data_IF_453071522051
#
_entry.id   IF_453071522051
#
_cell.length_a   1.000
_cell.length_b   1.000
_cell.length_c   1.000
_cell.angle_alpha   90.00
_cell.angle_beta   90.00
_cell.angle_gamma   90.00
#
_symmetry.space_group_name_H-M   'P 1'
#
loop_
_entity.id
_entity.type
_entity.pdbx_description
1 polymer ?
#
# COMPACT_ATOMS: atom_id res chain seq x y z
N UNK A 1 -21.02 0.37 -10.27
CA UNK A 1 -20.73 1.73 -10.20
C UNK A 1 -20.69 2.58 -11.41
N UNK A 2 -20.48 3.70 -11.90
CA UNK A 2 -20.16 3.83 -12.96
C UNK A 2 -19.11 4.79 -12.64
N UNK A 3 -17.62 5.05 -13.64
CA UNK A 3 -16.68 5.61 -13.74
C UNK A 3 -17.10 6.85 -13.39
N UNK A 4 -16.40 8.07 -13.24
CA UNK A 4 -16.49 9.93 -12.82
C UNK A 4 -15.96 10.60 -14.30
N UNK A 5 -14.69 9.81 -14.54
CA UNK A 5 -13.81 10.24 -15.83
C UNK A 5 -12.91 9.55 -15.90
N UNK A 6 -11.94 9.38 -17.26
CA UNK A 6 -10.65 8.86 -17.01
C UNK A 6 -9.50 9.61 -16.76
N UNK A 7 -9.06 9.86 -15.65
CA UNK A 7 -7.90 10.72 -15.03
C UNK A 7 -6.90 10.40 -15.89
N UNK A 8 -6.47 9.24 -16.62
CA UNK A 8 -5.42 9.16 -17.11
C UNK A 8 -5.51 9.80 -18.61
N UNK A 9 -6.30 9.92 -19.58
CA UNK A 9 -6.13 11.03 -20.20
C UNK A 9 -6.74 12.25 -19.88
N UNK A 10 -7.66 12.49 -18.84
CA UNK A 10 -7.84 13.89 -18.22
C UNK A 10 -6.57 14.82 -17.84
N UNK A 11 -5.50 14.61 -17.46
CA UNK A 11 -4.35 14.96 -16.89
C UNK A 11 -3.15 13.92 -17.30
N UNK A 12 -2.81 13.72 -18.49
CA UNK A 12 -1.62 12.87 -18.86
C UNK A 12 -0.56 13.82 -17.89
N UNK A 13 -0.09 14.66 -17.81
CA UNK A 13 1.20 15.21 -17.27
C UNK A 13 1.24 14.93 -15.91
N UNK A 14 0.13 14.61 -15.01
CA UNK A 14 0.43 14.04 -13.77
C UNK A 14 0.50 12.81 -13.74
N UNK A 15 -0.19 11.56 -14.73
CA UNK A 15 -0.26 10.67 -14.36
C UNK A 15 1.22 10.20 -15.01
N UNK A 16 1.84 10.47 -15.71
CA UNK A 16 3.33 10.73 -16.10
C UNK A 16 4.25 10.87 -14.67
N UNK A 17 3.80 11.42 -13.67
CA UNK A 17 4.56 11.75 -12.37
C UNK A 17 4.05 10.51 -11.58
N UNK A 18 2.86 10.30 -11.47
CA UNK A 18 2.39 9.12 -10.62
C UNK A 18 2.90 7.81 -11.35
N UNK A 19 3.09 7.76 -12.90
CA UNK A 19 3.61 6.33 -12.80
C UNK A 19 5.31 6.20 -12.50
N UNK A 20 6.22 7.25 -12.71
CA UNK A 20 7.50 7.64 -12.18
C UNK A 20 7.61 7.38 -10.58
N UNK A 21 6.40 7.60 -9.89
CA UNK A 21 6.82 7.61 -8.85
C UNK A 21 6.84 6.09 -7.95
N UNK A 22 5.51 5.47 -9.15
CA UNK A 22 5.45 3.93 -8.88
C UNK A 22 6.46 2.92 -9.28
N UNK A 23 7.37 3.60 -10.34
CA UNK A 23 8.22 2.84 -10.91
C UNK A 23 9.46 3.30 -9.89
N UNK A 24 9.74 4.16 -9.27
CA UNK A 24 10.65 4.45 -8.52
C UNK A 24 10.63 3.53 -7.19
N UNK A 25 9.20 3.36 -6.72
CA UNK A 25 8.94 2.63 -5.25
C UNK A 25 9.27 1.23 -5.44
N UNK A 26 9.67 0.42 -6.85
CA UNK A 26 9.68 -0.92 -7.52
C UNK A 26 11.49 -0.78 -7.05
N UNK A 27 12.23 0.32 -7.04
CA UNK A 27 13.78 0.41 -7.33
C UNK A 27 14.51 0.78 -5.43
N UNK A 28 13.40 0.87 -5.04
CA UNK A 28 14.30 1.08 -3.49
C UNK A 28 14.13 -0.51 -2.64
N UNK A 29 14.52 0.39 -1.30
CA UNK A 29 14.91 -1.04 -0.97
C UNK A 29 14.07 -1.64 0.01
N UNK A 30 12.52 -1.38 -0.05
CA UNK A 30 11.77 -2.15 0.22
C UNK A 30 11.56 -3.78 -0.59
N UNK A 31 11.26 -5.26 -0.30
CA UNK A 31 11.33 -6.46 -0.50
C UNK A 31 9.71 -6.26 -2.25
N UNK A 32 9.97 -6.47 -2.98
CA UNK A 32 8.32 -6.89 -4.20
C UNK A 32 7.42 -7.62 -3.28
N UNK A 33 7.30 -8.53 -2.22
CA UNK A 33 6.42 -8.90 -1.64
C UNK A 33 5.79 -8.38 -0.33
N UNK A 34 6.80 -7.36 0.43
CA UNK A 34 6.34 -6.57 1.31
C UNK A 34 5.27 -5.76 0.75
N UNK A 35 5.95 -4.90 -0.57
CA UNK A 35 5.41 -4.02 -1.13
C UNK A 35 4.04 -4.06 -1.21
N UNK A 36 3.99 -5.41 -1.60
CA UNK A 36 2.49 -5.96 -2.19
C UNK A 36 1.38 -6.21 -1.04
N UNK A 37 1.76 -6.85 0.52
CA UNK A 37 1.13 -6.25 1.70
C UNK A 37 1.12 -5.03 1.77
N UNK A 38 1.88 -3.95 1.95
CA UNK A 38 1.19 -2.65 2.50
C UNK A 38 0.68 -1.81 1.44
N UNK A 39 0.31 -2.52 0.02
CA UNK A 39 -0.11 -1.81 -1.09
C UNK A 39 -1.69 -2.34 -0.96
N UNK A 40 -1.86 -3.59 -0.72
CA UNK A 40 -3.12 -4.30 -0.13
C UNK A 40 -3.68 -3.66 0.78
N UNK A 41 -2.72 -3.61 2.06
CA UNK A 41 -3.34 -2.53 3.67
C UNK A 41 -3.87 -1.26 3.18
N UNK A 42 -3.32 -0.57 2.82
CA UNK A 42 -3.36 0.68 2.86
C UNK A 42 -4.89 0.72 1.35
N UNK A 43 -4.71 0.42 0.58
CA UNK A 43 -6.08 -0.03 -0.47
C UNK A 43 -7.18 -0.43 0.51
N UNK A 44 -7.40 -1.05 1.54
CA UNK A 44 -8.37 -1.50 2.01
C UNK A 44 -8.63 -0.77 3.06
N UNK A 45 -7.43 0.09 3.64
CA UNK A 45 -8.50 1.13 4.96
C UNK A 45 -8.65 2.39 4.07
N UNK A 46 -8.22 2.47 3.05
CA UNK A 46 -8.58 3.54 2.00
C UNK A 46 -10.14 3.06 1.19
N UNK A 47 -10.27 1.71 1.37
CA UNK A 47 -11.81 1.18 0.50
C UNK A 47 -11.83 1.56 -1.01
N UNK A 48 -10.56 1.43 -1.19
CA UNK A 48 -9.89 1.20 -2.68
C UNK A 48 -10.30 -0.19 -3.72
N UNK A 49 -11.16 -0.92 -3.85
CA UNK A 49 -11.52 -1.89 -4.71
C UNK A 49 -10.41 -2.11 -5.75
N UNK A 50 -10.50 -1.42 -6.69
CA UNK A 50 -9.85 -1.60 -7.59
C UNK A 50 -8.08 -1.53 -7.24
N UNK A 51 -7.67 -0.83 -6.69
CA UNK A 51 -6.28 -1.30 -5.92
C UNK A 51 -5.68 -2.34 -4.98
N UNK A 52 -6.99 -2.88 -4.17
CA UNK A 52 -7.16 -4.39 -3.97
C UNK A 52 -7.09 -5.09 -4.49
N UNK A 53 -8.20 -5.58 -5.53
CA UNK A 53 -7.75 -6.56 -6.40
C UNK A 53 -6.46 -6.53 -6.93
N UNK A 54 -6.32 -5.59 -7.65
CA UNK A 54 -5.30 -5.45 -8.51
C UNK A 54 -4.07 -5.97 -7.85
N UNK A 55 -3.60 -5.36 -6.89
CA UNK A 55 -2.56 -5.54 -6.00
C UNK A 55 -2.81 -6.97 -5.35
N UNK A 56 -3.86 -8.10 -4.89
CA UNK A 56 -3.97 -9.14 -4.50
C UNK A 56 -4.04 -9.84 -5.79
N UNK A 57 -4.08 -10.00 -6.88
CA UNK A 57 -3.54 -10.66 -8.15
C UNK A 57 -2.30 -10.49 -8.32
N UNK A 58 -1.49 -9.42 -8.37
CA UNK A 58 -0.08 -9.73 -8.27
C UNK A 58 0.85 -9.93 -7.25
N UNK A 59 0.47 -9.45 -5.79
CA UNK A 59 0.66 -10.40 -4.76
C UNK A 59 0.89 -12.03 -4.66
N UNK A 60 -0.03 -12.73 -5.81
CA UNK A 60 -0.54 -14.47 -5.92
C UNK A 60 0.75 -14.16 -6.75
N UNK A 61 1.18 -13.30 -7.84
CA UNK A 61 2.12 -13.88 -9.14
C UNK A 61 3.66 -13.44 -8.48
N UNK A 62 3.59 -13.38 -6.94
CA UNK A 62 4.81 -12.90 -6.42
C UNK A 62 5.22 -14.28 -5.47
N UNK A 63 4.08 -15.24 -5.57
CA UNK A 63 4.15 -16.05 -4.66
C UNK A 63 3.28 -16.01 -3.02
N UNK A 64 2.69 -15.07 -3.11
CA UNK A 64 1.34 -14.75 -1.92
C UNK A 64 0.21 -15.71 -2.22
N UNK A 65 -0.42 -16.31 -0.89
CA UNK A 65 -1.00 -17.18 -0.45
C UNK A 65 -2.22 -16.36 -0.36
N UNK A 66 -3.56 -17.27 -1.06
CA UNK A 66 -4.77 -16.58 -0.57
C UNK A 66 -5.00 -16.68 0.79
N UNK A 67 -4.39 -17.63 1.78
CA UNK A 67 -4.57 -17.68 3.02
C UNK A 67 -3.99 -16.23 4.39
N UNK A 68 -3.02 -16.04 3.33
CA UNK A 68 -2.31 -14.85 4.02
C UNK A 68 -3.18 -13.76 3.31
N UNK A 69 -3.18 -13.47 1.80
CA UNK A 69 -4.16 -12.40 1.74
C UNK A 69 -5.43 -12.00 2.34
N UNK A 70 -6.24 -13.09 2.56
CA UNK A 70 -7.21 -13.24 3.52
C UNK A 70 -7.35 -12.54 5.02
N UNK A 71 -5.94 -12.94 5.22
CA UNK A 71 -5.41 -12.37 7.14
C UNK A 71 -5.35 -10.86 6.92
N UNK A 72 -4.46 -10.21 5.93
CA UNK A 72 -4.18 -8.72 6.17
C UNK A 72 -4.86 -7.91 6.59
N UNK A 73 -6.10 -8.20 6.39
CA UNK A 73 -6.99 -7.55 7.06
C UNK A 73 -7.05 -7.68 8.67
N UNK A 74 -7.04 -8.59 9.33
CA UNK A 74 -6.64 -9.06 10.60
C UNK A 74 -5.45 -9.42 10.81
N UNK A 75 -4.47 -8.89 10.66
CA UNK A 75 -3.23 -9.00 10.27
C UNK A 75 -2.50 -8.97 11.64
N UNK A 76 -3.78 -8.45 13.16
CA UNK A 76 -2.46 -8.09 14.36
C UNK A 76 -2.90 -9.80 14.57
N UNK A 77 -4.38 -9.98 14.75
CA UNK A 77 -4.16 -11.38 14.98
C UNK A 77 -4.04 -12.71 14.63
N UNK A 78 -3.39 -12.75 13.47
CA UNK A 78 -2.67 -13.36 12.54
C UNK A 78 -1.77 -14.11 13.03
N UNK A 79 -1.37 -15.13 13.06
CA UNK A 79 0.42 -15.87 13.68
C UNK A 79 1.43 -15.71 11.77
N UNK A 80 0.39 -15.19 10.86
CA UNK A 80 1.19 -15.48 9.42
C UNK A 80 2.30 -14.41 8.92
N UNK A 81 2.25 -13.90 9.77
CA UNK A 81 3.11 -12.26 9.53
C UNK A 81 4.80 -12.22 10.18
N UNK A 82 5.38 -12.16 9.68
CA UNK A 82 6.92 -12.40 10.26
C UNK A 82 6.79 -10.42 10.68
N UNK A 83 7.42 -10.92 11.94
CA UNK A 83 7.98 -9.17 12.81
C UNK A 83 8.22 -7.87 11.79
N UNK A 84 8.98 -8.13 10.39
CA UNK A 84 9.05 -6.86 9.71
C UNK A 84 8.20 -6.91 8.80
N UNK A 85 7.24 -7.51 8.64
CA UNK A 85 5.96 -7.39 7.41
C UNK A 85 5.11 -6.87 8.77
N UNK A 86 4.76 -7.34 10.43
CA UNK A 86 3.85 -6.98 10.83
C UNK A 86 4.40 -5.03 11.27
N UNK A 87 5.60 -4.86 11.38
CA UNK A 87 6.23 -3.68 11.62
C UNK A 87 5.61 -2.84 10.34
N UNK A 88 5.98 -3.24 9.35
CA UNK A 88 5.20 -2.28 7.92
C UNK A 88 3.86 -2.05 7.90
N UNK A 89 3.20 -3.38 8.12
CA UNK A 89 1.36 -2.97 8.09
C UNK A 89 1.16 -2.18 9.10
N UNK A 90 1.91 -2.05 10.92
CA UNK A 90 1.61 -1.33 11.55
C UNK A 90 2.03 0.58 11.36
N UNK A 91 2.75 0.61 10.67
CA UNK A 91 3.54 1.62 10.04
C UNK A 91 2.39 2.00 8.17
N UNK A 92 2.07 1.43 7.64
CA UNK A 92 1.23 1.47 6.83
C UNK A 92 -0.14 1.98 7.23
N UNK A 93 -0.46 1.73 8.46
CA UNK A 93 -1.57 1.87 9.20
C UNK A 93 -1.71 3.30 9.64
N UNK A 94 -0.71 3.61 10.16
CA UNK A 94 -0.42 4.76 11.11
C UNK A 94 0.09 5.96 9.93
N UNK A 95 0.59 5.93 8.72
CA UNK A 95 0.86 6.64 7.84
C UNK A 95 -0.69 6.86 7.00
N UNK A 96 -1.36 5.81 6.47
CA UNK A 96 -2.34 6.09 6.18
C UNK A 96 -3.17 6.84 6.51
N UNK A 97 -3.55 6.62 8.16
CA UNK A 97 -4.22 7.36 8.84
C UNK A 97 -3.52 8.65 9.51
N UNK A 98 -3.13 9.40 9.05
CA UNK A 98 -2.00 9.99 9.40
C UNK A 98 -2.82 11.18 10.38
N UNK A 99 -4.12 12.13 9.97
CA UNK A 99 -4.89 13.01 10.42
C UNK A 99 -5.35 12.32 11.81
N UNK A 100 -5.11 10.93 12.28
CA UNK A 100 -6.08 9.97 13.44
C UNK A 100 -5.06 9.85 14.39
N UNK A 101 -3.75 9.13 13.67
CA UNK A 101 -2.65 8.42 14.70
C UNK A 101 -1.96 9.21 14.87
N UNK A 102 -1.32 10.28 14.14
CA UNK A 102 0.50 11.29 14.30
C UNK A 102 1.43 10.66 14.47
N UNK A 103 1.13 9.27 13.36
CA UNK A 103 2.21 8.32 13.91
C UNK A 103 3.23 8.02 15.20
N UNK A 104 2.27 7.05 16.36
CA UNK A 104 2.85 7.12 17.27
C UNK A 104 3.90 6.20 17.85
N UNK A 105 4.64 6.89 19.08
CA UNK A 105 6.53 6.61 19.27
C UNK A 105 6.32 5.29 19.31
N UNK A 106 5.67 4.82 19.34
CA UNK A 106 5.51 2.75 19.51
C UNK A 106 5.17 2.04 18.70
N UNK A 107 4.60 2.65 17.52
CA UNK A 107 4.85 2.25 16.07
C UNK A 107 6.09 2.95 15.33
N UNK A 108 6.14 4.12 15.83
CA UNK A 108 8.26 4.32 15.38
C UNK A 108 9.08 3.67 15.74
N UNK A 109 9.36 3.16 17.08
CA UNK A 109 10.19 1.87 17.61
C UNK A 109 9.85 0.82 16.99
N UNK A 110 8.85 0.19 16.68
CA UNK A 110 8.62 -0.96 16.48
C UNK A 110 8.91 -1.05 14.70
N UNK A 111 8.74 -0.08 13.97
CA UNK A 111 9.05 0.40 12.81
C UNK A 111 10.63 0.36 12.97
N UNK A 112 11.19 0.98 13.77
CA UNK A 112 13.14 1.04 13.60
C UNK A 112 13.62 -0.08 14.50
N UNK A 113 13.41 -1.11 14.81
CA UNK A 113 13.83 -2.28 15.01
C UNK A 113 13.94 -3.24 14.28
N UNK A 114 13.00 -3.38 12.76
CA UNK A 114 12.78 -3.75 11.28
C UNK A 114 13.48 -3.33 10.57
N UNK A 115 14.00 -1.83 10.26
CA UNK A 115 14.14 -1.56 9.41
C UNK A 115 15.16 -0.20 9.75
N UNK A 116 16.31 -0.26 8.36
CA UNK A 116 17.06 1.46 8.70
C UNK A 116 16.53 2.28 8.56
N UNK A 117 17.34 3.17 9.24
CA UNK A 117 16.38 5.02 8.36
C UNK A 117 16.28 5.14 6.93
N UNK A 118 17.12 4.60 5.73
CA UNK A 118 16.82 4.55 4.86
C UNK A 118 15.82 3.75 4.29
N UNK A 119 15.50 2.18 5.31
CA UNK A 119 14.43 1.52 4.23
C UNK A 119 13.29 1.88 4.83
N UNK A 120 13.33 2.71 5.96
CA UNK A 120 11.96 3.45 6.93
C UNK A 120 11.14 4.55 5.67
N UNK A 121 12.44 5.44 5.08
CA UNK A 121 12.07 6.48 4.46
C UNK A 121 10.98 5.89 2.81
N UNK A 122 11.92 5.06 2.55
CA UNK A 122 11.91 4.10 1.52
C UNK A 122 10.27 3.68 1.61
N UNK A 123 9.82 2.82 2.34
CA UNK A 123 8.73 2.08 3.11
C UNK A 123 7.36 3.32 3.21
N UNK A 124 7.88 4.66 3.38
CA UNK A 124 7.17 5.76 3.63
C UNK A 124 6.76 6.10 2.16
N UNK A 125 7.60 6.58 1.92
CA UNK A 125 7.06 6.75 -0.09
C UNK A 125 6.55 5.61 -0.55
N UNK A 126 6.76 4.63 -0.24
CA UNK A 126 5.51 3.41 -0.87
C UNK A 126 4.36 3.41 -0.55
N UNK A 127 4.05 3.67 0.92
CA UNK A 127 2.70 4.03 1.02
C UNK A 127 2.05 5.69 0.56
N UNK A 128 2.72 6.78 0.66
CA UNK A 128 2.46 7.40 -0.06
C UNK A 128 2.28 7.20 -1.52
N UNK A 129 2.61 6.90 -1.99
CA UNK A 129 2.47 6.43 -3.53
C UNK A 129 1.34 5.78 -3.20
N UNK A 130 1.10 4.70 -2.96
CA UNK A 130 0.00 3.80 -3.14
C UNK A 130 -1.39 4.52 -2.39
N UNK A 131 -1.14 5.40 -1.29
CA UNK A 131 -2.46 6.09 -0.75
C UNK A 131 -3.13 7.35 -1.67
N UNK A 132 -1.86 8.01 -2.53
CA UNK A 132 -2.26 8.70 -3.80
C UNK A 132 -2.71 8.15 -5.05
N UNK A 133 -2.14 6.53 -5.29
CA UNK A 133 -3.41 5.85 -6.52
C UNK A 133 -4.51 5.62 -5.87
N UNK A 134 -5.09 5.81 -4.00
CA UNK A 134 -6.22 5.03 -3.77
C UNK A 134 -6.81 6.41 -4.32
N UNK A 135 -6.62 7.40 -3.71
CA UNK A 135 -7.37 8.97 -3.89
C UNK A 135 -7.90 9.05 -5.38
N UNK A 136 -7.13 9.00 -6.19
CA UNK A 136 -7.50 9.28 -7.42
C UNK A 136 -8.49 7.76 -7.92
N UNK A 137 -8.22 7.02 -7.72
CA UNK A 137 -8.87 5.69 -8.29
C UNK A 137 -10.13 5.30 -7.16
N UNK A 138 -10.53 5.89 -5.99
CA UNK A 138 -11.77 5.99 -4.98
C UNK A 138 -12.39 7.49 -5.57
N UNK A 139 -11.88 8.80 -5.69
CA UNK A 139 -12.25 10.04 -6.42
C UNK A 139 -12.98 10.14 -7.56
N UNK A 140 -12.32 9.73 -8.38
CA UNK A 140 -12.81 9.22 -9.89
C UNK A 140 -13.52 7.52 -10.49
N UNK A 141 -13.83 6.83 -9.28
CA UNK A 141 -14.58 5.46 -9.14
C UNK A 141 -14.13 4.59 -10.16
N UNK A 142 -12.88 4.41 -10.39
CA UNK A 142 -12.08 3.23 -11.15
C UNK A 142 -12.35 1.96 -10.64
N UNK A 143 -13.06 1.25 -11.18
CA UNK A 143 -13.51 -0.38 -11.46
C UNK A 143 -12.65 -1.04 -11.39
N UNK A 144 -12.88 -2.36 -10.20
CA UNK A 144 -12.02 -3.29 -10.69
C UNK A 144 -11.67 -3.71 -12.22
N UNK A 145 -10.85 -4.55 -12.64
CA UNK A 145 -10.74 -5.19 -14.17
C UNK A 145 -11.56 -6.58 -14.53
N UNK A 146 -12.92 -6.75 -15.05
CA UNK A 146 -13.68 -7.88 -15.09
C UNK A 146 -12.12 -8.87 -16.17
#
# INVERSE_FOLDING_TARGET
MNSRLDYYNASPKAMKAMIAMEALTRDLSIEPALLNLIKIRASQLNGCAFCTDMHSVDARRFGETDRRLYAVVVWRDSGFFSPRERAALAWTEAVTLLAESHVPDDVYALARAQFSEGELVDLTMAVSTINSWNRLAVSFRQAPGG
#
